data_IF_245192788342
#
_entry.id   IF_245192788342
#
_cell.length_a   1.000
_cell.length_b   1.000
_cell.length_c   1.000
_cell.angle_alpha   90.00
_cell.angle_beta   90.00
_cell.angle_gamma   90.00
#
_symmetry.space_group_name_H-M   'P 1'
#
loop_
_entity.id
_entity.type
_entity.pdbx_description
1 polymer ?
#
# COMPACT_ATOMS: atom_id res chain seq x y z
N UNK A 1 12.41 3.47 4.32
CA UNK A 1 11.19 3.00 5.18
C UNK A 1 10.33 2.85 3.68
N UNK A 2 9.51 3.82 3.01
CA UNK A 2 8.50 3.96 2.48
C UNK A 2 9.21 3.34 0.69
N UNK A 3 10.46 3.53 0.61
CA UNK A 3 10.50 2.51 -0.94
C UNK A 3 10.74 1.39 -0.86
N UNK A 4 10.96 0.50 0.57
CA UNK A 4 11.31 -0.73 1.17
C UNK A 4 9.43 -1.32 1.00
N UNK A 5 8.72 -0.30 1.48
CA UNK A 5 7.10 -0.70 1.49
C UNK A 5 6.63 -0.93 0.56
N UNK A 6 6.86 -0.03 -0.88
CA UNK A 6 6.64 0.45 -2.01
C UNK A 6 6.85 -1.26 -3.03
N UNK A 7 8.31 -1.22 -2.66
CA UNK A 7 8.60 -2.93 -3.46
C UNK A 7 8.27 -4.09 -3.15
N UNK A 8 8.30 -3.85 -1.89
CA UNK A 8 7.46 -5.09 -1.11
C UNK A 8 5.73 -5.39 -1.52
N UNK A 9 5.38 -3.73 -1.23
CA UNK A 9 3.82 -4.33 -1.78
C UNK A 9 3.59 -4.58 -3.29
N UNK A 10 4.15 -4.10 -4.12
CA UNK A 10 4.53 -4.12 -5.93
C UNK A 10 4.42 -5.73 -5.64
N UNK A 11 5.50 -6.19 -5.24
CA UNK A 11 5.97 -7.56 -5.24
C UNK A 11 5.25 -8.58 -4.88
N UNK A 12 4.20 -8.59 -3.81
CA UNK A 12 3.05 -8.68 -3.34
C UNK A 12 1.83 -8.80 -4.34
N UNK A 13 1.63 -7.56 -4.71
CA UNK A 13 0.58 -7.90 -6.12
C UNK A 13 1.11 -8.30 -7.07
N UNK A 14 2.30 -7.99 -7.85
CA UNK A 14 2.57 -9.41 -8.68
C UNK A 14 2.27 -10.85 -8.07
N UNK A 15 3.06 -11.13 -6.93
CA UNK A 15 2.69 -12.46 -6.51
C UNK A 15 1.65 -12.87 -7.16
N UNK A 16 0.80 -12.33 -6.15
CA UNK A 16 -1.13 -12.40 -5.88
C UNK A 16 -1.66 -12.28 -7.79
N UNK A 17 -1.23 -11.80 -8.81
CA UNK A 17 -1.73 -11.93 -10.20
C UNK A 17 -1.17 -13.06 -10.78
N UNK A 18 0.22 -13.20 -10.66
CA UNK A 18 1.00 -14.80 -11.47
C UNK A 18 0.14 -15.95 -10.22
N UNK A 19 -0.84 -15.54 -9.50
CA UNK A 19 -1.60 -16.99 -8.83
C UNK A 19 -0.59 -17.84 -7.88
N UNK A 20 0.87 -17.11 -7.43
CA UNK A 20 1.74 -17.87 -6.56
C UNK A 20 1.43 -18.24 -5.47
N UNK A 21 0.83 -17.54 -4.14
CA UNK A 21 0.68 -18.05 -3.40
C UNK A 21 -0.33 -18.98 -3.03
N UNK A 22 -1.21 -19.76 -3.70
CA UNK A 22 -2.22 -20.90 -3.72
C UNK A 22 -1.31 -21.98 -4.93
N UNK A 23 0.07 -21.82 -5.60
CA UNK A 23 0.07 -22.85 -6.23
C UNK A 23 1.09 -24.06 -5.54
N UNK A 24 1.65 -23.43 -4.99
CA UNK A 24 2.61 -24.40 -3.82
C UNK A 24 2.65 -24.08 -2.37
N UNK A 25 2.82 -24.48 -1.40
CA UNK A 25 3.01 -24.31 -0.36
C UNK A 25 4.23 -23.18 0.23
N UNK A 26 5.32 -23.72 -0.34
CA UNK A 26 6.47 -22.86 -0.52
C UNK A 26 6.37 -20.90 -0.96
N UNK A 27 4.97 -21.44 -1.97
CA UNK A 27 4.75 -19.83 -2.40
C UNK A 27 4.01 -19.05 -1.41
N UNK A 28 2.88 -20.00 -0.71
CA UNK A 28 1.89 -19.54 -0.11
C UNK A 28 2.66 -19.19 1.92
N UNK A 29 3.95 -19.48 1.97
CA UNK A 29 5.10 -19.63 3.17
C UNK A 29 5.37 -18.53 2.55
N UNK A 30 6.54 -18.10 1.56
CA UNK A 30 6.94 -16.84 0.99
C UNK A 30 5.94 -15.60 0.98
N UNK A 31 5.03 -15.78 0.23
CA UNK A 31 3.95 -14.81 0.25
C UNK A 31 3.37 -14.21 1.91
N UNK A 32 3.32 -15.45 2.76
CA UNK A 32 3.22 -14.52 4.04
C UNK A 32 4.27 -14.11 4.68
N UNK A 33 5.70 -14.18 4.38
CA UNK A 33 6.56 -13.95 5.15
C UNK A 33 6.87 -12.60 4.59
N UNK A 34 6.53 -12.29 3.10
CA UNK A 34 6.75 -10.76 2.29
C UNK A 34 5.57 -10.25 3.09
N UNK A 35 4.29 -10.49 3.41
CA UNK A 35 3.31 -10.04 4.20
C UNK A 35 3.43 -9.44 5.40
N UNK A 36 3.94 -10.00 6.41
CA UNK A 36 4.55 -10.12 7.45
C UNK A 36 5.33 -8.87 7.51
N UNK A 37 6.54 -9.21 6.67
CA UNK A 37 7.32 -7.75 6.92
C UNK A 37 6.92 -6.28 6.27
N UNK A 38 5.79 -6.82 4.95
CA UNK A 38 5.56 -5.28 4.74
C UNK A 38 4.19 -4.66 5.91
N UNK A 39 3.53 -5.69 6.61
CA UNK A 39 2.66 -5.04 7.83
C UNK A 39 3.57 -4.41 8.94
N UNK A 40 5.18 -4.33 9.55
CA UNK A 40 5.56 -4.05 10.18
C UNK A 40 5.97 -2.76 9.36
N UNK A 41 6.17 -2.64 8.11
CA UNK A 41 6.37 -1.12 7.75
C UNK A 41 5.44 -0.47 7.87
N UNK A 42 4.08 -0.90 7.22
CA UNK A 42 2.75 -0.59 6.84
C UNK A 42 1.53 -1.37 7.30
N UNK A 43 0.35 -1.50 8.29
CA UNK A 43 -0.35 -1.87 8.60
C UNK A 43 -1.47 -2.02 7.04
N UNK A 44 -1.54 -1.17 7.00
CA UNK A 44 -1.95 -0.77 5.11
C UNK A 44 -2.01 -2.00 4.55
N UNK A 45 -0.84 -2.67 4.41
CA UNK A 45 -0.76 -4.32 3.50
C UNK A 45 -1.93 -4.91 3.45
N UNK A 46 -2.77 -5.11 4.96
CA UNK A 46 -3.42 -6.15 5.42
C UNK A 46 -4.28 -5.76 4.18
N UNK A 47 -4.60 -4.83 3.25
CA UNK A 47 -5.69 -5.17 1.82
C UNK A 47 -4.97 -6.56 1.02
N UNK A 48 -4.24 -6.61 1.39
CA UNK A 48 -3.90 -8.14 0.09
C UNK A 48 -4.58 -9.18 0.67
N UNK A 49 -5.44 -9.54 1.64
CA UNK A 49 -6.00 -10.25 2.31
C UNK A 49 -7.29 -10.64 1.64
N UNK A 50 -7.77 -9.77 1.98
CA UNK A 50 -9.50 -9.73 1.00
C UNK A 50 -8.93 -10.14 -0.74
N UNK A 51 -7.91 -9.59 -1.39
CA UNK A 51 -7.86 -9.94 -2.59
C UNK A 51 -7.34 -11.20 -2.89
N UNK A 52 -6.58 -11.69 -2.32
CA UNK A 52 -6.20 -13.13 -2.24
C UNK A 52 -7.07 -14.30 -1.76
N UNK A 53 -8.39 -13.44 -0.59
CA UNK A 53 -9.28 -14.42 -0.50
C UNK A 53 -10.65 -14.90 -1.40
N UNK A 54 -10.47 -13.56 -2.16
CA UNK A 54 -11.10 -13.25 -3.35
C UNK A 54 -10.03 -14.24 -4.47
N UNK A 55 -9.58 -14.00 -5.06
CA UNK A 55 -8.42 -15.52 -5.92
C UNK A 55 -8.85 -16.77 -5.43
N UNK A 56 -8.58 -16.64 -4.09
CA UNK A 56 -9.00 -18.40 -3.36
C UNK A 56 -10.03 -18.92 -3.75
N UNK A 57 -11.38 -18.11 -3.80
CA UNK A 57 -12.88 -18.12 -3.82
C UNK A 57 -12.87 -18.15 -5.55
N UNK A 58 -12.33 -17.79 -6.13
CA UNK A 58 -12.17 -18.23 -7.86
C UNK A 58 -11.52 -19.06 -8.11
N UNK A 59 -10.40 -19.66 -7.60
CA UNK A 59 -9.61 -20.85 -8.33
C UNK A 59 -9.58 -21.96 -7.91
N UNK A 60 -10.16 -21.82 -6.71
CA UNK A 60 -9.55 -23.37 -5.51
C UNK A 60 -10.46 -23.68 -4.14
N UNK A 61 -10.89 -24.23 -4.16
CA UNK A 61 -12.25 -24.45 -3.22
C UNK A 61 -11.62 -26.02 -2.56
N UNK A 62 -10.05 -26.19 -2.99
CA UNK A 62 -9.25 -27.40 -2.30
C UNK A 62 -8.95 -27.64 -1.01
N UNK A 63 -8.61 -28.54 -0.01
CA UNK A 63 -8.07 -28.79 0.84
C UNK A 63 -6.77 -27.96 0.73
N UNK A 64 -6.00 -28.33 -0.28
CA UNK A 64 -4.47 -27.97 -0.69
C UNK A 64 -4.65 -25.95 -0.46
N UNK A 65 -5.45 -25.40 -1.26
CA UNK A 65 -5.84 -24.08 -1.07
C UNK A 65 -6.22 -23.68 0.27
N UNK A 66 -6.58 -24.04 0.40
CA UNK A 66 -7.07 -23.65 2.42
C UNK A 66 -6.19 -23.95 2.63
N UNK A 67 -4.96 -25.06 2.73
CA UNK A 67 -3.43 -24.56 3.55
C UNK A 67 -2.77 -24.11 3.09
N UNK A 68 -2.76 -23.53 1.98
CA UNK A 68 -2.09 -22.49 1.26
C UNK A 68 -2.41 -21.11 1.89
N UNK A 69 -3.73 -21.26 1.83
CA UNK A 69 -4.38 -19.77 2.73
C UNK A 69 -3.98 -19.52 3.94
N UNK A 70 -4.23 -20.70 4.67
CA UNK A 70 -3.50 -20.35 6.05
C UNK A 70 -2.01 -20.26 6.14
N UNK A 71 -1.03 -20.85 5.54
CA UNK A 71 0.29 -20.93 5.18
C UNK A 71 0.25 -19.30 4.79
N UNK A 72 -0.11 -18.39 3.93
CA UNK A 72 -0.15 -17.17 4.03
C UNK A 72 -0.80 -16.39 5.44
N UNK A 73 -1.62 -16.66 5.81
CA UNK A 73 -1.80 -16.00 7.07
C UNK A 73 -1.18 -16.18 8.08
N UNK A 74 -0.81 -17.25 8.22
CA UNK A 74 0.39 -17.66 9.81
C UNK A 74 1.33 -16.73 9.81
N UNK A 75 2.23 -16.48 8.90
CA UNK A 75 3.29 -15.82 9.52
C UNK A 75 2.90 -14.48 10.18
N UNK A 76 2.09 -13.86 9.22
CA UNK A 76 0.98 -12.33 9.22
C UNK A 76 0.50 -11.98 10.70
N UNK A 77 -0.41 -13.34 11.16
CA UNK A 77 -0.71 -13.41 12.47
C UNK A 77 0.30 -14.16 13.48
N UNK A 78 1.44 -14.56 13.39
CA UNK A 78 2.46 -14.84 14.77
C UNK A 78 3.71 -13.11 14.30
N UNK A 79 3.24 -12.69 13.28
CA UNK A 79 4.21 -11.48 13.73
C UNK A 79 3.94 -10.07 13.95
N UNK A 80 2.30 -10.41 14.12
CA UNK A 80 1.71 -9.18 14.40
C UNK A 80 1.13 -9.96 16.03
N UNK A 81 1.18 -11.05 16.24
CA UNK A 81 0.81 -11.29 17.77
C UNK A 81 2.46 -10.77 18.41
N UNK A 82 3.44 -11.46 17.89
CA UNK A 82 4.76 -11.08 19.03
C UNK A 82 5.13 -9.74 18.76
N UNK A 83 4.03 -8.19 18.09
CA UNK A 83 4.22 -7.36 17.87
C UNK A 83 3.21 -6.60 19.33
N UNK A 84 2.70 -7.47 19.35
CA UNK A 84 1.03 -6.78 20.61
C UNK A 84 1.50 -7.56 21.71
N UNK A 85 2.36 -8.33 21.74
CA UNK A 85 3.00 -8.93 23.16
C UNK A 85 4.11 -8.09 23.78
N UNK A 86 4.56 -7.51 22.71
CA UNK A 86 5.63 -6.81 22.86
C UNK A 86 5.13 -5.26 23.48
N UNK A 87 4.01 -4.84 22.66
CA UNK A 87 3.48 -4.06 23.08
C UNK A 87 2.89 -3.56 24.61
N UNK A 88 2.18 -4.99 24.53
CA UNK A 88 1.39 -4.94 25.94
C UNK A 88 2.08 -4.85 27.66
N UNK A 89 3.37 -5.61 27.07
CA UNK A 89 4.14 -5.40 27.61
C UNK A 89 4.92 -4.05 28.33
N UNK A 90 5.03 -3.01 27.33
CA UNK A 90 5.41 -2.22 27.50
C UNK A 90 4.48 -0.58 27.65
N UNK A 91 3.04 -1.10 27.46
CA UNK A 91 2.28 0.14 27.70
C UNK A 91 0.81 -0.39 28.73
N UNK A 92 1.05 -1.80 28.75
CA UNK A 92 0.12 -2.23 29.51
C UNK A 92 -1.32 -2.28 28.59
N UNK A 93 -1.46 -2.20 27.55
CA UNK A 93 -2.48 -2.33 26.90
C UNK A 93 -2.69 -3.38 25.12
N UNK A 94 -3.60 -3.45 25.03
CA UNK A 94 -3.86 -4.24 23.90
C UNK A 94 -3.21 -3.50 22.31
N UNK A 95 -2.11 -3.20 21.54
CA UNK A 95 -1.60 -2.41 20.36
C UNK A 95 -1.50 -3.34 19.14
N UNK A 96 -1.93 -3.72 18.67
CA UNK A 96 -1.98 -4.98 17.34
C UNK A 96 -1.11 -4.52 16.33
N UNK A 97 -1.33 -2.86 15.77
CA UNK A 97 -0.18 -2.17 15.00
C UNK A 97 0.80 -1.02 15.24
N UNK A 98 -0.16 0.33 16.04
CA UNK A 98 0.36 1.32 16.24
C UNK A 98 -0.36 2.06 17.25
N UNK A 99 0.50 2.88 18.32
CA UNK A 99 -0.24 3.57 19.46
C UNK A 99 0.05 5.31 18.38
N UNK A 100 -0.19 5.52 17.03
CA UNK A 100 -0.38 6.43 16.17
C UNK A 100 -1.72 7.43 15.69
N UNK A 101 -2.61 5.88 15.53
CA UNK A 101 -3.72 6.70 14.31
C UNK A 101 -4.77 7.45 15.33
N UNK A 102 -4.63 7.37 16.46
CA UNK A 102 -5.32 8.60 16.89
C UNK A 102 -5.00 9.77 16.91
N UNK A 103 -3.21 9.98 17.25
CA UNK A 103 -3.09 11.15 16.83
C UNK A 103 -3.31 11.61 15.22
N UNK A 104 -2.39 11.14 14.71
CA UNK A 104 -2.99 10.90 13.25
C UNK A 104 -4.34 11.84 12.60
N UNK A 105 -4.86 10.69 13.22
CA UNK A 105 -6.54 11.36 13.12
C UNK A 105 -7.58 12.33 13.77
N UNK A 106 -6.87 12.65 14.75
CA UNK A 106 -7.32 14.00 15.95
C UNK A 106 -7.30 15.31 14.90
N UNK A 107 -6.68 15.64 13.89
CA UNK A 107 -6.52 16.64 13.38
C UNK A 107 -7.47 17.06 12.49
N UNK A 108 -8.21 15.78 11.80
CA UNK A 108 -9.10 15.89 11.11
C UNK A 108 -10.70 15.83 12.01
N UNK A 109 -11.05 15.55 13.22
CA UNK A 109 -12.23 15.58 13.84
C UNK A 109 -12.22 16.71 14.30
N UNK A 110 -11.57 17.95 14.74
CA UNK A 110 -11.49 18.85 14.97
C UNK A 110 -10.89 19.35 17.11
N UNK A 111 -10.59 18.23 16.99
CA UNK A 111 -9.74 17.26 17.97
C UNK A 111 -8.37 18.03 18.18
N UNK A 112 -8.39 19.25 18.80
CA UNK A 112 -6.37 19.81 18.67
C UNK A 112 -5.68 19.26 18.86
N UNK A 113 -5.41 18.08 18.39
CA UNK A 113 -4.23 17.23 18.21
C UNK A 113 -3.51 17.93 19.38
N UNK A 114 -2.46 18.14 18.97
CA UNK A 114 -1.65 18.99 19.87
C UNK A 114 -1.87 19.17 21.36
N UNK A 115 -2.89 19.72 21.44
CA UNK A 115 -3.42 20.13 22.65
C UNK A 115 -4.15 19.25 23.84
N UNK A 116 -5.40 18.18 22.93
CA UNK A 116 -5.36 17.22 23.51
C UNK A 116 -4.36 16.11 23.93
N UNK A 117 -2.93 15.83 23.09
CA UNK A 117 -1.95 14.87 23.98
C UNK A 117 -1.27 15.79 24.73
N UNK A 118 -1.17 16.70 24.13
CA UNK A 118 -0.34 17.07 25.67
C UNK A 118 -1.11 17.27 27.16
N UNK A 119 -2.45 17.92 26.89
CA UNK A 119 -2.97 17.69 28.02
C UNK A 119 -2.87 16.08 28.44
N UNK A 120 -3.57 15.04 27.57
CA UNK A 120 -3.55 13.85 27.97
C UNK A 120 -1.91 13.24 28.53
N UNK A 121 -1.10 13.70 27.84
CA UNK A 121 0.71 13.44 28.59
C UNK A 121 0.55 14.35 30.25
N UNK A 122 -0.01 15.53 30.31
CA UNK A 122 0.04 16.07 31.32
C UNK A 122 -0.61 14.95 32.56
N UNK A 123 -1.53 14.11 32.54
CA UNK A 123 -2.20 13.55 33.25
C UNK A 123 -1.63 12.08 33.41
N UNK A 124 -0.25 11.90 32.80
CA UNK A 124 0.54 11.30 33.01
C UNK A 124 0.14 9.53 32.42
N UNK A 125 -0.28 10.13 31.26
CA UNK A 125 -0.83 9.01 30.04
C UNK A 125 0.17 8.39 29.68
N UNK A 126 0.30 6.98 28.86
CA UNK A 126 1.37 6.76 28.15
C UNK A 126 0.77 6.65 26.69
N UNK A 127 1.72 6.09 25.72
CA UNK A 127 1.87 6.56 24.43
C UNK A 127 0.15 5.89 23.72
N UNK A 128 0.21 4.58 24.42
CA UNK A 128 -1.13 3.68 24.22
C UNK A 128 -2.01 4.07 24.64
N UNK A 129 -2.18 4.41 25.76
CA UNK A 129 -3.85 5.24 26.41
C UNK A 129 -3.90 6.98 25.86
N UNK A 130 -3.29 7.47 25.83
CA UNK A 130 -3.71 8.58 24.71
C UNK A 130 -4.32 8.17 23.48
N UNK A 131 -3.31 7.21 22.56
CA UNK A 131 -3.80 7.16 21.28
C UNK A 131 -5.01 6.68 21.74
N UNK A 132 -5.48 5.28 22.38
CA UNK A 132 -6.92 4.77 22.54
C UNK A 132 -7.98 6.29 23.69
N UNK A 133 -7.54 7.38 24.05
CA UNK A 133 -8.61 8.53 24.27
C UNK A 133 -8.95 8.72 23.09
N UNK A 134 -7.86 9.26 22.31
CA UNK A 134 -8.09 9.97 21.12
C UNK A 134 -8.89 9.10 19.94
N UNK A 135 -8.41 8.00 19.83
CA UNK A 135 -9.72 7.17 19.10
C UNK A 135 -11.02 6.91 19.58
N UNK A 136 -11.48 7.00 21.20
CA UNK A 136 -12.41 7.00 21.56
C UNK A 136 -13.06 8.64 21.56
N UNK A 137 -12.59 9.72 21.70
CA UNK A 137 -13.59 10.96 21.03
C UNK A 137 -13.45 10.91 19.56
N UNK A 138 -12.34 10.83 19.05
CA UNK A 138 -12.84 10.63 17.19
C UNK A 138 -14.59 9.78 17.10
N UNK A 139 -14.28 8.63 17.74
CA UNK A 139 -15.50 7.41 17.70
C UNK A 139 -17.12 7.98 18.37
N UNK A 140 -16.95 8.92 19.20
CA UNK A 140 -17.84 10.25 19.49
C UNK A 140 -18.21 11.16 18.55
N UNK A 141 -17.27 11.52 18.12
CA UNK A 141 -17.24 12.99 17.02
C UNK A 141 -18.22 11.94 15.59
N UNK A 142 -17.72 10.75 15.06
CA UNK A 142 -18.14 9.71 14.09
C UNK A 142 -19.52 9.44 14.75
N UNK A 143 -20.14 9.54 15.32
CA UNK A 143 -21.39 9.02 15.99
C UNK A 143 -22.29 10.14 15.78
N UNK A 144 -21.87 11.42 16.53
CA UNK A 144 -22.42 12.37 16.14
C UNK A 144 -22.79 13.44 14.71
N UNK A 145 -21.48 12.81 13.80
CA UNK A 145 -20.95 13.65 12.78
C UNK A 145 -21.50 12.71 11.46
N UNK A 146 -22.17 11.86 10.79
CA UNK A 146 -21.71 10.89 10.14
C UNK A 146 -21.57 11.45 8.66
N UNK A 147 -22.40 12.38 8.43
CA UNK A 147 -22.28 13.09 7.50
C UNK A 147 -21.31 13.64 6.92
N UNK A 148 -20.61 14.65 7.48
CA UNK A 148 -19.26 15.45 7.55
C UNK A 148 -18.07 14.23 7.66
N UNK A 149 -18.34 12.89 8.36
CA UNK A 149 -16.93 12.27 8.56
C UNK A 149 -17.35 11.20 7.15
N UNK A 150 -18.34 10.95 6.27
CA UNK A 150 -18.81 10.41 4.94
C UNK A 150 -17.91 11.39 4.14
N UNK A 151 -18.00 12.57 3.78
CA UNK A 151 -17.16 13.38 3.07
C UNK A 151 -15.99 13.43 3.23
N UNK A 152 -15.36 13.48 4.63
CA UNK A 152 -13.82 13.28 4.99
C UNK A 152 -13.41 12.12 4.51
N UNK A 153 -14.20 10.72 4.32
CA UNK A 153 -13.41 9.73 3.47
C UNK A 153 -13.72 10.01 2.47
N UNK A 154 -14.73 10.37 1.72
CA UNK A 154 -14.40 10.80 0.23
C UNK A 154 -13.25 11.28 -0.04
N UNK A 155 -12.98 13.00 0.64
CA UNK A 155 -12.22 13.48 -0.02
C UNK A 155 -10.27 12.88 0.84
N UNK A 156 -10.54 11.93 1.78
CA UNK A 156 -9.16 11.43 1.80
C UNK A 156 -9.13 10.33 0.97
N UNK A 157 -10.14 9.35 -0.14
CA UNK A 157 -9.99 8.48 -1.22
C UNK A 157 -9.21 9.30 -1.98
N UNK A 158 -9.92 10.53 -2.45
CA UNK A 158 -9.76 11.39 -3.74
C UNK A 158 -8.22 12.24 -3.51
N UNK A 159 -8.09 12.41 -2.23
CA UNK A 159 -6.41 13.15 -1.52
C UNK A 159 -5.11 12.20 -1.54
N UNK A 160 -5.61 10.89 -1.50
CA UNK A 160 -4.62 9.55 -1.95
C UNK A 160 -4.03 9.84 -3.42
N UNK A 161 -4.54 10.34 -4.22
CA UNK A 161 -4.53 10.69 -5.67
C UNK A 161 -3.98 12.27 -6.38
N UNK A 162 -4.33 12.69 -4.95
CA UNK A 162 -3.37 14.32 -5.19
C UNK A 162 -2.06 14.29 -5.24
N UNK A 163 -1.56 14.87 -5.82
CA UNK A 163 -0.07 15.54 -5.98
C UNK A 163 0.27 16.78 -5.06
N UNK A 164 -0.81 17.21 -4.16
CA UNK A 164 -0.06 18.37 -3.04
C UNK A 164 0.62 17.65 -2.07
N UNK A 165 1.43 17.77 -1.45
CA UNK A 165 2.50 17.35 -0.31
C UNK A 165 1.75 17.52 0.78
N UNK A 166 1.36 16.49 1.86
CA UNK A 166 0.86 16.70 3.22
C UNK A 166 1.62 17.60 3.96
N UNK A 167 1.24 18.76 4.30
CA UNK A 167 2.06 19.50 5.69
C UNK A 167 2.81 19.20 6.34
N UNK A 168 2.76 17.52 6.64
CA UNK A 168 3.65 17.11 7.62
C UNK A 168 5.00 17.11 6.95
N UNK A 169 5.05 16.48 5.23
CA UNK A 169 6.18 16.22 4.19
C UNK A 169 6.57 17.66 4.10
N UNK A 170 5.86 19.03 3.78
CA UNK A 170 6.32 19.89 4.18
C UNK A 170 7.46 20.69 4.71
N UNK A 171 6.86 20.36 6.05
CA UNK A 171 7.19 20.87 7.49
C UNK A 171 8.46 19.99 7.66
N UNK A 172 8.65 18.44 7.40
CA UNK A 172 10.25 17.88 7.86
C UNK A 172 10.86 18.17 6.76
N UNK A 173 10.71 18.46 5.47
CA UNK A 173 11.45 18.94 4.02
C UNK A 173 12.02 20.29 4.96
N UNK A 174 11.14 21.08 5.74
CA UNK A 174 11.39 22.88 5.88
C UNK A 174 12.47 22.34 6.91
N UNK A 175 12.21 21.87 8.29
CA UNK A 175 13.29 21.66 9.33
C UNK A 175 14.53 20.78 8.93
N UNK A 176 14.31 20.14 7.85
CA UNK A 176 15.64 18.98 7.60
C UNK A 176 16.67 20.30 6.26
N UNK A 177 16.01 21.54 5.80
CA UNK A 177 16.54 22.31 5.21
C UNK A 177 16.87 23.54 5.52
N UNK A 178 16.27 24.08 6.93
CA UNK A 178 16.80 25.33 7.67
C UNK A 178 18.14 25.10 8.32
N UNK A 179 18.87 23.87 8.87
CA UNK A 179 19.83 24.29 9.53
C UNK A 179 21.04 23.88 8.68
N UNK A 180 20.74 23.65 7.57
CA UNK A 180 21.84 23.75 6.37
C UNK A 180 21.88 25.13 5.41
N UNK A 181 22.32 26.18 5.62
CA UNK A 181 22.69 27.69 5.34
C UNK A 181 21.56 27.94 3.55
N UNK A 182 20.88 28.57 3.85
CA UNK A 182 19.75 29.17 3.60
C UNK A 182 20.07 29.88 1.53
N UNK A 183 21.24 29.64 1.22
CA UNK A 183 21.79 29.79 -0.20
C UNK A 183 21.30 28.98 -1.21
N UNK A 184 21.09 27.95 -0.93
CA UNK A 184 20.99 26.62 -2.15
C UNK A 184 19.40 26.98 -3.02
N UNK A 185 19.56 27.86 -4.19
CA UNK A 185 18.55 27.22 -5.39
C UNK A 185 18.38 25.96 -5.84
N UNK A 186 19.21 25.08 -5.22
CA UNK A 186 19.11 23.68 -5.45
C UNK A 186 18.14 22.95 -4.43
N UNK A 187 17.74 23.21 -3.69
CA UNK A 187 16.54 22.58 -2.75
C UNK A 187 15.38 22.52 -3.52
N UNK A 188 14.86 23.67 -3.61
CA UNK A 188 13.16 23.89 -4.64
C UNK A 188 13.33 22.97 -5.56
N UNK A 189 14.33 23.10 -6.54
CA UNK A 189 15.02 22.16 -7.63
C UNK A 189 14.50 21.19 -7.60
N UNK A 190 15.67 20.19 -6.27
CA UNK A 190 15.18 18.75 -6.07
C UNK A 190 14.00 18.65 -5.82
N UNK A 191 13.38 19.31 -4.58
CA UNK A 191 12.03 19.02 -4.31
C UNK A 191 10.92 19.23 -5.92
N UNK A 192 11.33 19.87 -7.25
CA UNK A 192 10.43 19.75 -8.14
C UNK A 192 10.60 18.76 -9.06
N UNK A 193 11.95 18.36 -8.56
CA UNK A 193 12.66 17.08 -9.48
C UNK A 193 11.72 15.52 -9.24
N UNK A 194 11.51 15.63 -7.78
CA UNK A 194 11.27 14.24 -7.10
C UNK A 194 9.59 14.61 -7.34
N UNK A 195 9.12 15.70 -7.34
CA UNK A 195 7.61 15.80 -8.02
C UNK A 195 7.22 15.56 -9.40
N UNK A 196 8.32 15.72 -10.02
CA UNK A 196 7.95 15.04 -11.33
C UNK A 196 8.09 13.59 -12.00
N UNK A 197 8.53 12.87 -10.41
CA UNK A 197 8.67 11.64 -10.54
C UNK A 197 6.92 10.85 -10.64
N UNK A 198 6.48 11.65 -9.80
CA UNK A 198 4.86 10.97 -9.41
C UNK A 198 4.33 11.80 -10.81
N UNK A 199 3.87 12.44 -11.44
CA UNK A 199 3.26 12.74 -12.59
C UNK A 199 3.60 11.58 -13.74
N UNK A 200 5.22 10.90 -13.38
CA UNK A 200 5.38 9.90 -14.69
C UNK A 200 4.38 8.78 -14.02
N UNK A 201 4.59 8.71 -13.14
CA UNK A 201 4.17 7.68 -12.27
C UNK A 201 2.95 7.45 -12.77
N UNK A 202 2.15 8.49 -12.49
CA UNK A 202 0.38 8.41 -12.78
C UNK A 202 0.12 8.41 -13.75
N UNK A 203 0.70 8.72 -14.84
CA UNK A 203 0.89 8.21 -16.31
C UNK A 203 0.81 6.97 -16.81
N UNK A 204 1.99 6.42 -16.24
CA UNK A 204 2.35 5.09 -16.52
C UNK A 204 0.91 3.96 -15.85
N UNK A 205 0.97 4.65 -14.20
CA UNK A 205 -0.25 3.70 -14.12
C UNK A 205 -1.45 3.60 -14.35
N UNK A 206 -2.05 4.94 -15.20
CA UNK A 206 -3.32 5.31 -16.12
C UNK A 206 -3.01 4.35 -17.26
N UNK A 207 -1.87 4.10 -17.99
CA UNK A 207 -1.63 3.27 -18.99
C UNK A 207 -1.49 1.81 -18.51
N UNK A 208 -1.15 1.51 -17.54
CA UNK A 208 -1.01 0.01 -16.75
C UNK A 208 -2.85 -0.05 -16.27
N UNK A 209 -3.44 0.84 -16.23
CA UNK A 209 -4.99 0.89 -15.77
C UNK A 209 -5.72 0.30 -16.70
N UNK A 210 -5.55 1.24 -18.16
CA UNK A 210 -6.16 0.92 -19.69
C UNK A 210 -5.95 -0.23 -19.72
N UNK A 211 -4.66 -1.29 -20.29
CA UNK A 211 -4.70 -2.75 -19.79
C UNK A 211 -5.03 -3.59 -19.48
N UNK A 212 -5.16 -3.12 -17.86
CA UNK A 212 -5.95 -3.83 -17.13
C UNK A 212 -7.53 -4.38 -17.37
N UNK A 213 -7.57 -2.87 -17.63
CA UNK A 213 -9.36 -2.91 -18.48
C UNK A 213 -9.95 -3.33 -19.63
N UNK A 214 -8.94 -3.48 -20.32
CA UNK A 214 -8.69 -4.54 -21.41
C UNK A 214 -8.27 -5.45 -21.72
N UNK A 215 -7.83 -6.47 -20.39
CA UNK A 215 -7.54 -7.77 -19.90
C UNK A 215 -8.98 -8.58 -19.10
N UNK A 216 -9.79 -7.55 -19.31
CA UNK A 216 -11.34 -7.70 -17.60
C UNK A 216 -10.89 -9.04 -16.88
N UNK A 217 -10.68 -10.32 -17.50
CA UNK A 217 -11.03 -11.96 -16.82
C UNK A 217 -9.92 -11.64 -15.75
N UNK A 218 -8.22 -11.62 -16.21
CA UNK A 218 -7.19 -12.32 -15.58
C UNK A 218 -6.96 -11.27 -14.40
N UNK A 219 -7.51 -10.51 -14.48
CA UNK A 219 -6.74 -9.42 -13.28
C UNK A 219 -7.87 -8.52 -11.94
N UNK A 220 -8.89 -9.46 -12.01
CA UNK A 220 -9.96 -8.86 -10.77
C UNK A 220 -9.50 -9.08 -10.02
N UNK A 221 -8.49 -10.16 -9.34
CA UNK A 221 -7.25 -9.42 -7.89
C UNK A 221 -6.76 -8.32 -7.90
N UNK A 222 -6.57 -7.84 -8.89
CA UNK A 222 -6.11 -6.39 -8.85
C UNK A 222 -6.82 -5.26 -8.01
N UNK A 223 -8.07 -5.35 -9.05
CA UNK A 223 -9.08 -4.37 -8.95
C UNK A 223 -9.74 -4.35 -7.07
N UNK A 224 -9.82 -5.53 -6.81
CA UNK A 224 -9.64 -5.81 -5.46
C UNK A 224 -9.00 -5.26 -4.58
N UNK A 225 -7.84 -5.92 -4.56
CA UNK A 225 -6.68 -5.13 -3.90
C UNK A 225 -6.87 -3.62 -4.10
N UNK A 226 -6.53 -3.19 -5.07
CA UNK A 226 -6.71 -1.45 -5.37
C UNK A 226 -7.69 -0.80 -4.74
N UNK A 227 -9.45 -1.27 -4.52
CA UNK A 227 -10.40 -1.03 -3.96
C UNK A 227 -10.23 -0.77 -2.47
N UNK A 228 -9.55 -2.13 -1.81
CA UNK A 228 -9.73 -2.52 -0.49
C UNK A 228 -8.15 -1.56 -0.21
N UNK A 229 -7.44 -0.75 -0.61
CA UNK A 229 -6.42 -0.47 -0.49
C UNK A 229 -6.73 1.40 0.06
N UNK A 230 -7.73 1.70 -0.88
CA UNK A 230 -7.99 3.07 -1.48
C UNK A 230 -9.30 3.32 -0.22
N UNK A 231 -10.14 2.35 0.31
CA UNK A 231 -10.99 1.78 1.31
C UNK A 231 -10.23 2.01 2.68
N UNK A 232 -9.15 1.14 2.92
CA UNK A 232 -8.82 1.30 3.98
C UNK A 232 -7.80 2.24 4.47
N UNK A 233 -7.13 2.92 3.42
CA UNK A 233 -6.56 4.11 3.47
C UNK A 233 -7.34 5.56 3.65
N UNK A 234 -8.70 5.68 3.01
CA UNK A 234 -9.34 6.55 3.66
C UNK A 234 -9.93 6.51 4.71
N UNK A 235 -9.46 5.27 5.63
CA UNK A 235 -10.64 5.49 6.59
C UNK A 235 -9.00 5.75 8.09
N UNK A 236 -8.21 5.45 7.55
CA UNK A 236 -6.54 5.41 8.19
C UNK A 236 -5.83 6.25 8.30
N UNK A 237 -6.05 7.00 7.19
CA UNK A 237 -4.80 8.38 6.72
C UNK A 237 -5.59 9.25 5.99
N UNK A 238 -5.00 10.59 6.03
CA UNK A 238 -4.73 10.99 4.93
C UNK A 238 -4.12 11.25 3.69
N UNK A 239 -4.67 11.81 2.78
CA UNK A 239 -4.01 11.54 1.42
C UNK A 239 -2.63 11.97 1.44
N UNK A 240 -1.71 11.00 1.09
CA UNK A 240 -0.23 11.84 0.96
C UNK A 240 0.45 11.31 -0.29
N UNK A 241 1.37 11.95 -0.91
CA UNK A 241 1.85 11.28 -2.07
C UNK A 241 2.70 9.67 -2.09
N UNK A 242 3.03 9.88 -0.55
CA UNK A 242 4.23 8.57 0.00
C UNK A 242 3.38 7.37 -0.32
N UNK A 243 1.60 7.77 -0.32
CA UNK A 243 0.80 6.72 -0.41
C UNK A 243 0.01 6.36 -1.45
N UNK A 244 1.07 6.68 -2.67
CA UNK A 244 0.91 6.46 -4.22
C UNK A 244 1.10 4.78 -4.50
N UNK A 245 1.44 4.32 -3.68
CA UNK A 245 1.40 2.33 -3.25
C UNK A 245 0.83 1.75 -4.50
N UNK A 246 -0.59 2.05 -4.09
CA UNK A 246 -1.67 1.19 -5.36
C UNK A 246 -1.19 1.58 -6.27
N UNK A 247 -1.11 2.34 -6.72
CA UNK A 247 -0.37 2.89 -8.58
C UNK A 247 0.63 2.05 -9.09
N UNK A 248 1.74 1.76 -8.49
CA UNK A 248 3.17 0.95 -8.64
C UNK A 248 2.58 -0.50 -9.25
N UNK A 249 1.58 -1.19 -8.65
CA UNK A 249 1.27 -2.42 -9.34
C UNK A 249 0.55 -2.40 -10.89
N UNK A 250 0.60 -0.76 -11.07
CA UNK A 250 -0.43 -0.84 -12.63
C UNK A 250 0.92 -0.49 -13.46
N UNK A 251 1.54 -0.01 -12.46
CA UNK A 251 2.81 0.57 -13.55
C UNK A 251 4.15 -0.96 -13.88
N UNK A 252 3.97 -1.81 -13.03
CA UNK A 252 4.25 -2.87 -13.15
C UNK A 252 3.65 -3.56 -14.09
N UNK A 253 2.63 -3.93 -14.06
CA UNK A 253 1.58 -4.58 -15.31
C UNK A 253 2.04 -3.86 -16.60
N UNK A 254 2.07 -2.29 -16.58
CA UNK A 254 2.26 -2.27 -17.89
C UNK A 254 3.76 -2.76 -18.51
N UNK A 255 4.55 -2.50 -18.02
CA UNK A 255 6.14 -3.05 -17.56
C UNK A 255 6.31 -4.72 -18.26
N UNK A 256 5.34 -5.32 -17.92
CA UNK A 256 5.39 -6.96 -17.91
C UNK A 256 4.93 -7.06 -19.36
N UNK A 257 4.02 -6.35 -19.94
CA UNK A 257 3.17 -6.24 -21.02
C UNK A 257 3.97 -5.87 -21.97
N UNK A 258 4.63 -4.83 -21.95
CA UNK A 258 5.51 -4.24 -23.19
C UNK A 258 6.51 -5.38 -22.84
N UNK A 259 7.33 -5.89 -22.09
CA UNK A 259 8.32 -6.55 -22.07
C UNK A 259 7.60 -8.16 -22.81
N UNK A 260 6.51 -8.52 -22.88
CA UNK A 260 6.22 -10.00 -23.70
C UNK A 260 5.67 -9.70 -24.78
N UNK A 261 5.27 -8.43 -25.62
CA UNK A 261 5.19 -8.13 -26.64
C UNK A 261 6.39 -8.39 -27.54
N UNK A 262 7.28 -7.61 -26.72
CA UNK A 262 8.66 -7.86 -27.72
C UNK A 262 9.37 -9.23 -28.05
N UNK A 263 9.23 -9.87 -26.93
CA UNK A 263 9.74 -11.46 -26.91
C UNK A 263 8.54 -12.13 -28.01
N UNK A 264 7.76 -11.81 -28.18
CA UNK A 264 6.47 -13.05 -29.61
C UNK A 264 6.98 -12.47 -31.17
N UNK A 265 7.12 -11.12 -31.00
CA UNK A 265 7.77 -10.64 -32.19
C UNK A 265 8.88 -10.73 -32.97
N UNK A 266 9.84 -10.91 -32.00
CA UNK A 266 11.78 -11.98 -31.86
C UNK A 266 11.14 -13.03 -32.07
N UNK A 267 10.47 -13.93 -31.46
CA UNK A 267 10.28 -15.43 -32.26
C UNK A 267 9.80 -15.78 -33.81
N UNK A 268 8.91 -15.04 -33.78
CA UNK A 268 7.95 -15.02 -34.82
C UNK A 268 8.55 -14.31 -36.45
N UNK A 269 10.22 -13.45 -36.31
CA UNK A 269 11.06 -13.01 -36.83
C UNK A 269 12.28 -14.38 -37.84
N UNK A 270 12.66 -14.94 -36.23
CA UNK A 270 13.53 -16.03 -36.32
C UNK A 270 12.65 -17.34 -37.44
N UNK A 271 11.42 -17.48 -36.67
CA UNK A 271 11.20 -18.72 -37.84
C UNK A 271 10.87 -17.97 -39.13
N UNK A 272 10.34 -16.85 -39.52
CA UNK A 272 10.43 -16.55 -41.20
C UNK A 272 11.61 -16.37 -41.47
N UNK A 273 12.94 -16.81 -41.16
CA UNK A 273 14.16 -17.04 -41.79
C UNK A 273 14.25 -17.73 -41.68
N UNK A 274 13.93 -18.61 -40.46
CA UNK A 274 14.27 -20.44 -40.94
C UNK A 274 13.86 -20.45 -42.30
N UNK A 275 12.74 -20.95 -42.50
CA UNK A 275 12.05 -21.12 -43.37
C UNK A 275 12.62 -21.03 -44.69
N UNK A 276 13.17 -19.95 -44.92
CA UNK A 276 13.55 -18.95 -46.36
C UNK A 276 14.73 -19.85 -46.74
N UNK A 277 15.66 -20.36 -45.64
CA UNK A 277 16.67 -20.86 -45.78
C UNK A 277 16.77 -22.64 -46.35
N UNK A 278 15.35 -23.40 -46.15
CA UNK A 278 15.39 -24.58 -45.83
C UNK A 278 14.54 -24.85 -47.58
N UNK A 279 14.61 -23.78 -48.13
CA UNK A 279 13.54 -23.72 -49.79
C UNK A 279 14.69 -23.68 -51.09
N UNK A 280 16.27 -23.47 -50.22
CA UNK A 280 17.28 -22.92 -51.38
C UNK A 280 17.70 -23.95 -51.34
N UNK A 281 17.64 -25.23 -51.46
CA UNK A 281 18.45 -26.47 -50.97
C UNK A 281 18.18 -27.56 -51.56
N UNK A 282 16.83 -27.26 -52.40
CA UNK A 282 16.58 -28.83 -52.87
C UNK A 282 16.49 -28.15 -54.46
#
# INVERSE_FOLDING_TARGET
TESIHTALFSLLALLLIFGWPLRSFAGALGFGLITCAALFIRPITICVFPALLWKFIQEHRSWRGIICLLLTGLPSLAGMSAWTVRNYRLFEEFVPFTTNIGHHNAWDYDLHADRAFLHLRQQRLNEAQINKALIRAEREFYIDNPGKCLVRYLWRAMALFSLKPAWETEQVLWELVLPIRPSGTYIPHLYHTMFWQYYVTYILAACGAGILVLRRRELAGLWTLMICYVLIHAMVSRGDMRLAAPLYPLMCLLATTLFSAGSRQAQGHKESHGNNTVMNQA
#
